data_IF_316883681249
#
_entry.id   IF_316883681249
#
_cell.length_a   1.000
_cell.length_b   1.000
_cell.length_c   1.000
_cell.angle_alpha   90.00
_cell.angle_beta   90.00
_cell.angle_gamma   90.00
#
_symmetry.space_group_name_H-M   'P 1'
#
loop_
_entity.id
_entity.type
_entity.pdbx_description
1 polymer ?
#
# COMPACT_ATOMS: atom_id res chain seq x y z
N UNK A 1 -3.42 -0.42 10.31
CA UNK A 1 -4.68 0.93 9.54
C UNK A 1 -3.01 1.72 9.16
N UNK A 2 -3.97 2.13 7.86
CA UNK A 2 -3.06 3.48 7.09
C UNK A 2 -4.34 4.82 6.84
N UNK A 3 -4.02 5.98 7.33
CA UNK A 3 -4.99 7.10 7.43
C UNK A 3 -4.07 7.61 6.17
N UNK A 4 -4.26 7.04 4.75
CA UNK A 4 -3.83 7.94 3.40
C UNK A 4 -5.12 8.67 3.03
N UNK A 5 -6.30 8.54 3.16
CA UNK A 5 -7.53 9.14 3.26
C UNK A 5 -8.30 9.26 4.24
N UNK A 6 -9.00 10.46 4.68
CA UNK A 6 -9.66 10.80 5.55
C UNK A 6 -10.97 11.70 5.60
N UNK A 7 -12.19 11.14 5.63
CA UNK A 7 -13.11 12.17 5.56
C UNK A 7 -13.67 12.66 6.12
N UNK A 8 -14.02 13.74 7.17
CA UNK A 8 -14.64 14.46 7.83
C UNK A 8 -15.58 15.60 7.80
N UNK A 9 -16.64 15.48 8.53
CA UNK A 9 -17.46 16.24 9.01
C UNK A 9 -17.21 17.40 9.82
N UNK A 10 -16.45 18.83 9.09
CA UNK A 10 -16.24 19.68 10.10
C UNK A 10 -16.84 20.14 11.20
N UNK A 11 -18.09 20.48 10.99
CA UNK A 11 -18.85 20.61 12.25
C UNK A 11 -18.92 20.13 13.06
N UNK A 12 -18.71 18.42 13.42
CA UNK A 12 -18.97 17.77 14.35
C UNK A 12 -17.66 16.98 14.68
N UNK A 13 -16.30 17.65 13.99
CA UNK A 13 -15.13 16.34 14.14
C UNK A 13 -13.79 17.75 14.72
N UNK A 14 -14.33 19.02 14.22
CA UNK A 14 -13.39 19.70 14.38
C UNK A 14 -12.47 20.31 15.78
N UNK A 15 -13.11 20.04 16.83
CA UNK A 15 -12.71 20.09 18.36
C UNK A 15 -11.33 18.13 17.98
N UNK A 16 -11.53 17.18 17.66
CA UNK A 16 -10.77 16.26 17.61
C UNK A 16 -9.90 16.70 16.84
N UNK A 17 -9.72 17.42 15.87
CA UNK A 17 -8.82 17.36 14.83
C UNK A 17 -7.59 18.95 15.86
N UNK A 18 -8.21 19.65 16.13
CA UNK A 18 -7.61 20.33 16.90
C UNK A 18 -6.94 19.62 17.51
N UNK A 19 -6.92 18.51 18.98
CA UNK A 19 -6.61 17.93 19.63
C UNK A 19 -5.96 17.09 19.16
N UNK A 20 -5.72 16.43 17.90
CA UNK A 20 -4.83 16.01 16.97
C UNK A 20 -3.85 16.51 16.99
N UNK A 21 -3.78 17.58 16.69
CA UNK A 21 -2.80 18.68 16.01
C UNK A 21 -2.00 19.34 17.78
N UNK A 22 -2.12 19.08 18.86
CA UNK A 22 -1.80 19.28 20.09
C UNK A 22 -0.77 18.30 20.37
N UNK A 23 -1.63 17.01 19.93
CA UNK A 23 -0.93 16.13 20.09
C UNK A 23 0.39 16.16 19.34
N UNK A 24 0.39 16.42 18.17
CA UNK A 24 1.77 16.12 17.20
C UNK A 24 2.85 17.48 17.65
N UNK A 25 2.31 18.59 18.36
CA UNK A 25 3.68 19.16 19.26
C UNK A 25 3.99 18.98 20.13
N UNK A 26 3.73 17.25 20.94
CA UNK A 26 4.33 16.78 22.14
C UNK A 26 5.24 15.83 21.86
N UNK A 27 6.30 15.86 21.87
CA UNK A 27 7.36 14.51 21.42
C UNK A 27 7.04 13.62 21.68
N UNK A 28 6.38 13.50 23.41
CA UNK A 28 6.25 11.96 23.91
C UNK A 28 4.89 11.68 23.00
N UNK A 29 4.15 12.07 22.66
CA UNK A 29 3.00 11.57 21.85
C UNK A 29 3.23 11.37 20.17
N UNK A 30 3.75 12.70 19.69
CA UNK A 30 4.07 12.26 17.87
C UNK A 30 5.17 11.26 17.97
N UNK A 31 5.91 11.68 18.20
CA UNK A 31 7.58 10.24 18.11
C UNK A 31 7.05 8.77 18.09
N UNK A 32 6.15 8.29 19.19
CA UNK A 32 5.96 6.94 19.14
C UNK A 32 5.17 6.27 17.73
N UNK A 33 4.74 7.20 17.05
CA UNK A 33 3.43 7.11 15.80
C UNK A 33 3.98 7.84 14.82
N UNK A 34 3.48 7.58 13.39
CA UNK A 34 4.11 8.26 12.47
C UNK A 34 2.93 9.32 12.38
N UNK A 35 3.26 10.23 13.20
CA UNK A 35 2.43 11.34 13.58
C UNK A 35 0.74 11.45 12.89
N UNK A 36 1.13 12.17 11.80
CA UNK A 36 0.13 11.91 11.24
C UNK A 36 -1.23 10.90 11.35
N UNK A 37 -0.96 9.76 10.76
CA UNK A 37 -1.70 8.60 10.78
C UNK A 37 -2.67 8.41 12.00
N UNK A 38 -2.26 8.07 13.09
CA UNK A 38 -2.72 7.38 14.49
C UNK A 38 -3.26 8.86 15.10
N UNK A 39 -2.74 10.24 15.20
CA UNK A 39 -3.14 11.39 15.99
C UNK A 39 -4.72 11.37 15.61
N UNK A 40 -5.25 11.14 14.17
CA UNK A 40 -6.57 11.54 13.62
C UNK A 40 -7.74 11.59 14.43
N UNK A 41 -7.59 9.88 14.65
CA UNK A 41 -8.56 9.19 15.14
C UNK A 41 -8.56 9.17 16.94
N UNK A 42 -6.91 9.00 17.37
CA UNK A 42 -6.80 9.78 18.73
C UNK A 42 -7.41 10.81 19.53
N UNK A 43 -7.13 11.71 18.93
CA UNK A 43 -7.70 13.04 18.41
C UNK A 43 -9.28 13.01 18.69
N UNK A 44 -9.87 12.90 17.53
CA UNK A 44 -11.47 12.35 18.17
C UNK A 44 -12.04 11.55 19.31
N UNK A 45 -11.02 10.85 19.83
CA UNK A 45 -11.52 9.72 20.74
C UNK A 45 -11.04 11.07 22.22
N UNK A 46 -10.13 11.33 21.93
CA UNK A 46 -9.40 12.41 23.28
C UNK A 46 -10.30 13.46 23.41
N UNK A 47 -11.27 14.27 22.16
CA UNK A 47 -11.93 15.14 22.45
C UNK A 47 -13.60 15.00 22.94
N UNK A 48 -13.54 13.02 23.13
CA UNK A 48 -14.92 12.60 23.80
C UNK A 48 -16.10 12.48 22.39
N UNK A 49 -15.31 12.42 21.46
CA UNK A 49 -15.99 11.94 19.73
C UNK A 49 -15.40 10.41 19.30
N UNK A 50 -16.41 9.28 19.69
CA UNK A 50 -16.33 8.20 19.22
C UNK A 50 -17.24 7.57 17.77
N UNK A 51 -17.78 9.07 17.46
CA UNK A 51 -18.39 8.94 15.96
C UNK A 51 -17.50 9.02 14.46
N UNK A 52 -16.64 7.92 14.75
CA UNK A 52 -15.71 7.61 13.81
C UNK A 52 -15.56 6.91 13.30
N UNK A 53 -15.22 6.14 12.33
CA UNK A 53 -14.89 4.36 11.15
C UNK A 53 -14.24 4.24 10.78
N UNK A 54 -13.33 3.34 10.96
CA UNK A 54 -12.01 2.76 9.97
C UNK A 54 -12.72 2.38 8.79
N UNK A 55 -12.70 2.41 7.57
CA UNK A 55 -12.90 1.64 6.57
C UNK A 55 -12.96 0.09 6.77
N UNK A 56 -13.95 -0.84 6.40
CA UNK A 56 -13.93 -2.11 7.02
C UNK A 56 -13.68 -2.91 5.91
N UNK A 57 -12.67 -2.57 4.68
CA UNK A 57 -12.14 -3.05 3.52
C UNK A 57 -10.25 -2.70 3.99
N UNK A 58 -9.40 -3.49 4.25
CA UNK A 58 -8.15 -3.44 4.23
C UNK A 58 -7.75 -2.91 3.79
N UNK A 59 -6.53 -2.03 3.58
CA UNK A 59 -5.43 -1.96 2.46
C UNK A 59 -5.31 -3.01 1.91
N UNK A 60 -4.56 -2.42 0.43
CA UNK A 60 -3.99 -3.56 -0.17
C UNK A 60 -2.74 -3.13 -1.27
N UNK A 61 -2.08 -4.25 -2.13
CA UNK A 61 -1.39 -3.88 -2.77
C UNK A 61 -2.10 -3.83 -4.40
N UNK A 62 -1.69 -2.96 -4.99
CA UNK A 62 -2.08 -2.49 -6.43
C UNK A 62 -1.49 -2.39 -7.23
N UNK A 63 -1.02 -3.21 -8.93
CA UNK A 63 0.22 -3.21 -9.33
C UNK A 63 0.18 -4.35 -10.33
N UNK A 64 1.28 -4.77 -10.74
CA UNK A 64 1.24 -5.93 -12.20
C UNK A 64 0.93 -7.06 -11.56
N UNK A 65 0.35 -7.79 -11.80
CA UNK A 65 -0.16 -9.10 -11.08
C UNK A 65 1.50 -10.50 -11.64
N UNK A 66 1.44 -11.11 -10.52
CA UNK A 66 2.83 -11.77 -11.15
C UNK A 66 2.32 -12.94 -10.79
N UNK A 67 2.03 -14.09 -11.37
CA UNK A 67 1.22 -15.22 -10.94
C UNK A 67 2.14 -16.53 -11.42
N UNK A 68 2.68 -17.44 -10.40
CA UNK A 68 2.76 -18.79 -10.58
C UNK A 68 2.00 -19.49 -10.61
N UNK A 69 1.34 -20.60 -12.08
CA UNK A 69 0.39 -21.11 -12.02
C UNK A 69 1.25 -22.88 -11.41
N UNK A 70 2.30 -22.87 -10.97
CA UNK A 70 3.05 -24.12 -10.93
C UNK A 70 2.69 -24.21 -9.62
N UNK A 71 3.28 -22.94 -8.74
CA UNK A 71 3.19 -23.11 -7.36
C UNK A 71 1.89 -22.70 -7.08
N UNK A 72 0.97 -22.40 -7.52
CA UNK A 72 -0.49 -21.67 -7.70
C UNK A 72 -0.53 -20.41 -6.28
N UNK A 73 0.27 -19.55 -7.01
CA UNK A 73 0.71 -18.40 -6.13
C UNK A 73 0.09 -17.40 -6.91
N UNK A 74 0.20 -16.10 -6.73
CA UNK A 74 -0.21 -14.54 -6.56
C UNK A 74 0.09 -13.80 -5.73
N UNK A 75 1.02 -12.73 -6.49
CA UNK A 75 1.59 -11.64 -5.88
C UNK A 75 1.61 -10.24 -6.82
N UNK A 76 0.95 -9.20 -5.63
CA UNK A 76 1.39 -7.81 -6.26
C UNK A 76 2.07 -7.33 -5.38
N UNK A 77 3.31 -6.34 -6.10
CA UNK A 77 4.41 -5.77 -5.45
C UNK A 77 4.36 -4.01 -5.68
N UNK A 78 3.91 -2.99 -4.90
CA UNK A 78 4.77 -1.96 -5.17
C UNK A 78 4.69 -1.01 -4.28
N UNK A 79 5.12 0.37 -4.41
CA UNK A 79 5.26 1.04 -3.41
C UNK A 79 4.07 2.08 -2.76
N UNK A 80 2.66 1.86 -3.99
CA UNK A 80 1.52 2.08 -3.29
C UNK A 80 0.51 1.31 -2.47
N UNK A 81 0.23 1.41 -1.56
CA UNK A 81 -0.78 1.05 -0.77
C UNK A 81 -2.21 1.68 -1.31
N UNK A 82 -2.91 0.77 -1.52
CA UNK A 82 -4.31 0.95 -2.26
C UNK A 82 -5.47 0.80 -0.95
N UNK A 83 -6.47 1.62 -0.72
CA UNK A 83 -8.22 1.30 -0.59
C UNK A 83 -8.74 0.97 -1.74
N UNK A 84 -9.77 0.52 -1.39
CA UNK A 84 -10.94 -0.50 -2.44
C UNK A 84 -12.19 -0.10 -1.54
N UNK A 85 -13.37 -0.12 -2.43
CA UNK A 85 -14.86 -0.14 -2.04
C UNK A 85 -14.76 -1.21 -1.57
N UNK A 86 -15.93 -2.10 -1.20
CA UNK A 86 -16.22 -3.45 -0.74
C UNK A 86 -16.54 -4.30 -2.27
N UNK A 87 -16.65 -3.51 -3.42
CA UNK A 87 -16.67 -3.97 -4.75
C UNK A 87 -15.44 -4.66 -5.45
N UNK A 88 -14.26 -4.22 -4.76
CA UNK A 88 -12.81 -4.30 -5.30
C UNK A 88 -12.38 -2.99 -6.21
N UNK A 89 -13.40 -2.03 -6.58
CA UNK A 89 -13.27 -0.80 -6.86
C UNK A 89 -11.56 0.16 -6.19
N UNK A 90 -10.48 0.35 -7.39
CA UNK A 90 -9.85 1.49 -6.13
C UNK A 90 -10.58 2.63 -6.04
N UNK A 91 -10.40 3.04 -4.77
CA UNK A 91 -10.97 4.31 -4.17
C UNK A 91 -9.74 5.23 -3.51
N UNK A 92 -8.61 4.83 -3.26
CA UNK A 92 -7.51 5.67 -2.78
C UNK A 92 -5.86 5.11 -3.18
N UNK A 93 -5.04 5.43 -3.60
CA UNK A 93 -3.49 5.30 -3.06
C UNK A 93 -2.61 6.26 -2.94
N UNK A 94 -2.01 6.09 -2.27
CA UNK A 94 -0.54 6.47 -2.08
C UNK A 94 0.68 6.31 -2.84
N UNK A 95 1.88 7.31 -2.55
CA UNK A 95 3.15 6.18 -3.45
C UNK A 95 3.67 7.27 -4.71
N UNK A 96 2.77 8.25 -5.19
CA UNK A 96 3.14 9.13 -6.06
C UNK A 96 2.75 8.65 -7.42
N UNK A 97 2.11 7.51 -7.65
CA UNK A 97 1.80 7.17 -9.38
C UNK A 97 3.11 6.14 -10.30
N UNK A 98 4.26 6.25 -9.22
CA UNK A 98 5.11 6.40 -9.80
C UNK A 98 5.81 4.80 -9.58
N UNK A 99 7.18 3.77 -10.63
CA UNK A 99 7.29 3.02 -9.67
C UNK A 99 8.29 3.14 -8.50
N UNK A 100 8.86 4.66 -8.22
CA UNK A 100 9.56 4.71 -7.08
C UNK A 100 9.18 6.14 -6.47
N UNK A 101 9.21 6.56 -5.58
CA UNK A 101 9.00 8.03 -5.20
C UNK A 101 10.33 8.84 -4.60
N UNK A 102 11.22 7.47 -4.51
CA UNK A 102 12.59 8.04 -3.79
C UNK A 102 13.94 7.96 -4.99
N UNK A 103 15.19 9.14 -4.71
CA UNK A 103 15.94 9.34 -6.09
C UNK A 103 17.01 8.05 -5.53
N UNK A 104 16.33 7.22 -5.33
CA UNK A 104 17.25 6.29 -4.40
C UNK A 104 17.98 4.99 -5.38
N UNK A 105 17.79 5.41 -6.85
CA UNK A 105 18.62 3.97 -8.18
C UNK A 105 19.68 3.71 -7.74
N UNK A 106 20.72 4.76 -7.76
CA UNK A 106 22.02 4.25 -7.73
C UNK A 106 22.48 3.43 -6.42
N UNK A 107 21.91 3.88 -5.04
CA UNK A 107 22.08 2.87 -3.72
C UNK A 107 21.18 1.81 -3.51
N UNK A 108 19.99 1.69 -4.37
CA UNK A 108 19.35 0.67 -4.17
C UNK A 108 20.18 -0.54 -5.48
N UNK A 109 20.72 -0.02 -6.80
CA UNK A 109 21.15 -1.23 -7.65
C UNK A 109 22.79 -1.79 -7.07
N UNK A 110 23.23 -1.02 -6.23
CA UNK A 110 24.32 -0.79 -5.48
C UNK A 110 24.62 -2.05 -4.31
N UNK A 111 23.58 -1.72 -3.85
CA UNK A 111 23.20 -2.69 -2.32
C UNK A 111 22.30 -4.17 -2.91
N UNK A 112 21.55 -4.16 -3.73
CA UNK A 112 20.20 -5.21 -3.86
C UNK A 112 21.00 -6.35 -4.86
N UNK A 113 21.41 -7.48 -4.81
CA UNK A 113 21.47 -8.25 -5.97
C UNK A 113 20.59 -8.43 -7.28
N UNK A 114 19.58 -8.89 -6.39
CA UNK A 114 18.26 -8.78 -6.72
C UNK A 114 17.77 -8.03 -8.33
N UNK A 115 18.50 -6.47 -7.92
CA UNK A 115 18.40 -5.46 -8.79
C UNK A 115 19.38 -5.26 -9.88
N UNK A 116 20.47 -6.11 -9.34
CA UNK A 116 21.47 -5.99 -10.90
C UNK A 116 21.18 -7.30 -11.48
N UNK A 117 20.53 -8.83 -10.92
CA UNK A 117 20.24 -9.42 -12.34
C UNK A 117 19.08 -9.25 -12.86
N UNK A 118 17.97 -8.30 -12.90
CA UNK A 118 16.84 -7.83 -13.72
C UNK A 118 17.41 -6.64 -14.15
N UNK A 119 18.40 -5.14 -14.14
CA UNK A 119 18.35 -4.19 -15.06
C UNK A 119 20.14 -4.14 -14.83
N UNK A 120 20.71 -3.85 -16.01
CA UNK A 120 21.97 -3.77 -16.50
C UNK A 120 22.88 -2.78 -15.77
N UNK A 121 22.28 -1.68 -15.75
CA UNK A 121 22.86 -0.76 -14.67
C UNK A 121 21.92 0.44 -14.18
N UNK A 122 22.93 1.06 -13.41
CA UNK A 122 21.52 1.98 -12.52
C UNK A 122 20.86 3.01 -13.68
N UNK A 123 21.48 3.26 -14.60
CA UNK A 123 20.16 4.52 -15.11
C UNK A 123 19.36 3.80 -15.82
N UNK A 124 19.29 2.44 -16.34
CA UNK A 124 17.96 1.67 -16.72
C UNK A 124 17.11 1.82 -15.48
N UNK A 125 17.76 1.32 -14.22
CA UNK A 125 16.70 1.10 -12.90
C UNK A 125 16.35 2.44 -12.82
N UNK A 126 17.09 3.61 -12.76
CA UNK A 126 16.38 5.06 -12.77
C UNK A 126 15.39 5.27 -13.58
N UNK A 127 15.54 5.11 -14.73
CA UNK A 127 13.93 4.69 -15.73
C UNK A 127 13.14 3.84 -15.52
N UNK A 128 13.35 3.07 -15.19
CA UNK A 128 12.47 1.95 -14.28
C UNK A 128 11.33 2.83 -13.15
N UNK A 129 12.24 3.04 -12.35
CA UNK A 129 11.42 4.20 -11.16
C UNK A 129 10.88 5.33 -11.47
N UNK A 130 11.24 6.32 -12.26
CA UNK A 130 10.56 7.19 -13.25
C UNK A 130 8.92 6.68 -13.62
N UNK A 131 8.51 5.86 -14.43
CA UNK A 131 7.88 5.32 -15.23
C UNK A 131 6.36 5.24 -14.06
N UNK A 132 5.80 5.47 -15.11
CA UNK A 132 4.32 5.65 -14.24
C UNK A 132 3.82 4.08 -13.96
N UNK A 133 3.53 4.35 -13.11
CA UNK A 133 2.84 2.43 -12.16
C UNK A 133 1.89 2.26 -13.46
N UNK A 134 1.62 0.74 -13.56
CA UNK A 134 1.26 -0.33 -13.87
C UNK A 134 -0.01 -0.88 -13.15
N UNK A 135 -0.68 -0.45 -13.81
CA UNK A 135 -2.00 -1.63 -12.31
C UNK A 135 -3.01 -2.64 -13.60
N UNK A 136 -2.66 -3.47 -13.21
CA UNK A 136 -3.63 -4.96 -13.68
C UNK A 136 -4.21 -5.33 -12.62
N UNK A 137 -3.93 -5.66 -11.40
CA UNK A 137 -4.79 -6.12 -10.58
C UNK A 137 -4.80 -5.73 -9.04
N UNK A 138 -5.39 -5.93 -8.06
CA UNK A 138 -5.15 -6.00 -6.51
C UNK A 138 -5.07 -6.37 -5.98
N UNK A 139 -4.55 -7.22 -4.74
CA UNK A 139 -4.48 -7.87 -4.13
C UNK A 139 -4.76 -7.29 -2.43
N UNK A 140 -5.98 -7.33 -1.65
CA UNK A 140 -6.10 -7.40 -0.23
C UNK A 140 -6.38 -8.60 0.23
N UNK A 141 -4.65 -8.17 1.30
CA UNK A 141 -4.22 -9.79 2.14
C UNK A 141 -5.88 -9.97 3.30
N UNK A 142 -5.36 -10.97 3.79
CA UNK A 142 -6.64 -10.96 4.92
C UNK A 142 -6.25 -10.64 6.28
N UNK A 143 -6.60 -10.02 7.30
CA UNK A 143 -5.86 -9.62 8.31
C UNK A 143 -5.79 -10.77 9.10
N UNK A 144 -4.17 -10.36 9.45
CA UNK A 144 -3.88 -11.77 10.24
C UNK A 144 -4.87 -11.82 11.61
N UNK A 145 -5.27 -12.96 11.58
CA UNK A 145 -6.47 -13.53 13.22
C UNK A 145 -5.24 -13.71 14.33
N UNK A 146 -5.65 -12.64 15.31
CA UNK A 146 -4.84 -12.85 16.46
C UNK A 146 -5.28 -14.04 17.57
N UNK A 147 -4.45 -14.82 17.16
CA UNK A 147 -4.24 -16.12 17.83
C UNK A 147 -3.61 -15.99 19.14
N UNK A 148 -4.71 -15.38 20.14
CA UNK A 148 -4.19 -15.61 21.80
C UNK A 148 -3.41 -17.19 22.10
N UNK A 149 -2.33 -17.33 21.61
CA UNK A 149 -2.03 -19.06 21.98
C UNK A 149 -0.83 -18.43 22.62
N UNK A 150 -0.66 -18.60 23.99
CA UNK A 150 0.25 -17.99 24.93
C UNK A 150 1.75 -18.54 24.81
N UNK A 151 1.89 -19.99 23.40
CA UNK A 151 2.99 -20.37 24.01
C UNK A 151 3.37 -21.33 23.10
N UNK A 152 3.39 -20.82 21.64
CA UNK A 152 4.48 -20.95 20.53
C UNK A 152 4.48 -19.07 19.85
N UNK A 153 6.11 -19.61 19.13
CA UNK A 153 6.26 -18.11 18.70
C UNK A 153 5.80 -18.33 17.48
N UNK A 154 4.54 -17.06 17.40
CA UNK A 154 3.70 -17.37 16.33
C UNK A 154 4.54 -17.22 14.94
N UNK A 155 4.43 -17.71 14.14
CA UNK A 155 5.08 -17.53 13.08
C UNK A 155 3.74 -16.31 12.09
N UNK A 156 3.95 -15.23 12.59
CA UNK A 156 3.07 -14.17 11.38
C UNK A 156 3.28 -14.37 9.78
N UNK A 157 2.32 -15.26 8.97
CA UNK A 157 2.69 -15.13 7.80
C UNK A 157 1.65 -14.41 7.68
N UNK A 158 1.95 -12.82 7.85
CA UNK A 158 1.42 -11.76 7.15
C UNK A 158 1.46 -11.80 5.42
N UNK A 159 0.34 -12.38 4.81
CA UNK A 159 0.51 -12.44 3.69
C UNK A 159 0.89 -10.70 2.77
N UNK A 160 0.86 -10.16 3.39
CA UNK A 160 1.23 -8.33 3.29
C UNK A 160 2.69 -8.36 3.82
N UNK A 161 3.46 -8.18 3.05
CA UNK A 161 5.35 -8.25 3.50
C UNK A 161 5.86 -7.14 2.79
N UNK A 162 6.75 -6.12 3.43
CA UNK A 162 7.56 -5.10 2.98
C UNK A 162 8.94 -5.79 2.21
N UNK A 163 9.06 -5.58 1.08
CA UNK A 163 10.26 -5.94 0.10
C UNK A 163 11.20 -5.59 0.42
N UNK A 164 12.48 -5.33 1.12
CA UNK A 164 13.23 -3.99 0.94
C UNK A 164 14.23 -4.54 -0.71
N UNK A 165 14.27 -5.97 -1.02
CA UNK A 165 15.34 -6.57 -2.17
C UNK A 165 14.44 -5.84 -3.53
N UNK A 166 13.28 -5.11 -3.62
CA UNK A 166 12.75 -4.93 -4.78
C UNK A 166 13.22 -3.09 -4.92
N UNK A 167 14.11 -2.63 -3.77
CA UNK A 167 14.66 -1.25 -3.72
C UNK A 167 13.18 -0.26 -3.59
N UNK A 168 13.92 1.47 -4.43
CA UNK A 168 13.27 2.24 -3.57
C UNK A 168 13.45 2.40 -2.04
N UNK A 169 14.76 2.47 -1.76
CA UNK A 169 15.12 2.55 -0.36
C UNK A 169 14.25 1.61 0.64
N UNK A 170 14.08 0.70 0.03
CA UNK A 170 13.04 -0.38 0.60
C UNK A 170 11.31 0.05 0.53
N UNK A 171 10.94 0.78 0.12
CA UNK A 171 9.30 1.23 0.15
C UNK A 171 8.57 0.18 -0.65
N UNK A 172 8.87 -0.68 -0.93
CA UNK A 172 8.52 -2.09 -1.74
C UNK A 172 7.31 -2.88 -0.55
N UNK A 173 5.83 -2.75 -0.93
CA UNK A 173 5.22 -3.70 -0.33
C UNK A 173 4.68 -4.77 -1.35
N UNK A 174 4.68 -6.27 -0.76
CA UNK A 174 3.59 -7.08 -1.86
C UNK A 174 2.93 -8.00 -0.78
N UNK A 175 1.85 -7.82 -1.34
CA UNK A 175 0.49 -8.74 -0.86
C UNK A 175 0.38 -9.99 -1.69
N UNK A 176 0.25 -11.12 -0.91
CA UNK A 176 0.81 -12.53 -1.31
C UNK A 176 -0.16 -12.97 -1.55
N UNK A 177 -1.03 -13.90 -2.41
CA UNK A 177 -1.76 -15.35 -1.88
C UNK A 177 -1.26 -16.57 -2.53
N UNK A 178 -1.28 -17.45 -1.50
CA UNK A 178 -0.73 -18.62 -1.34
C UNK A 178 -1.65 -19.93 -1.41
N UNK A 179 -1.89 -20.90 -3.23
CA UNK A 179 -2.72 -22.09 -2.95
C UNK A 179 -3.83 -21.52 -3.62
N UNK A 180 -3.91 -20.60 -4.74
CA UNK A 180 -4.89 -20.52 -5.52
C UNK A 180 -5.70 -21.55 -5.87
N UNK A 181 -6.74 -21.07 -6.10
CA UNK A 181 -7.26 -22.80 -6.76
C UNK A 181 -7.39 -23.08 -8.38
N UNK A 182 -7.71 -24.31 -8.92
CA UNK A 182 -7.16 -24.54 -10.22
C UNK A 182 -8.22 -23.78 -11.13
N UNK A 183 -9.07 -23.39 -10.75
CA UNK A 183 -10.23 -22.34 -11.40
C UNK A 183 -9.64 -20.57 -11.58
N UNK A 184 -8.96 -20.16 -10.74
CA UNK A 184 -8.23 -18.99 -10.72
C UNK A 184 -9.42 -17.95 -9.75
N UNK A 185 -10.00 -18.75 -9.18
CA UNK A 185 -11.39 -18.86 -7.73
C UNK A 185 -10.49 -19.13 -6.55
N UNK A 186 -10.47 -17.97 -5.38
CA UNK A 186 -10.27 -17.52 -4.32
C UNK A 186 -10.18 -19.24 -3.48
N UNK A 187 -8.95 -19.63 -3.19
CA UNK A 187 -9.52 -20.95 -1.72
C UNK A 187 -9.47 -19.40 -0.49
N UNK A 188 -10.50 -19.54 0.07
CA UNK A 188 -10.96 -19.21 0.89
C UNK A 188 -9.85 -18.38 2.57
N UNK A 189 -8.92 -18.40 1.99
CA UNK A 189 -7.90 -18.64 3.42
C UNK A 189 -7.21 -17.49 3.30
N UNK A 190 -6.95 -17.38 2.25
CA UNK A 190 -5.66 -16.31 2.29
C UNK A 190 -5.68 -14.66 1.52
N UNK A 191 -6.55 -14.09 1.65
CA UNK A 191 -6.57 -13.26 0.97
C UNK A 191 -8.04 -12.75 -0.35
N UNK A 192 -8.45 -11.48 -0.88
CA UNK A 192 -8.73 -11.20 -1.82
C UNK A 192 -8.05 -10.91 -3.36
N UNK A 193 -7.96 -11.59 -4.56
CA UNK A 193 -7.98 -11.48 -5.52
C UNK A 193 -8.74 -10.40 -6.67
N UNK A 194 -8.18 -9.50 -6.86
CA UNK A 194 -9.16 -8.32 -8.27
C UNK A 194 -8.72 -8.32 -9.03
N UNK A 195 -8.56 -8.92 -10.59
CA UNK A 195 -8.31 -8.68 -11.05
C UNK A 195 -9.15 -7.40 -12.49
N UNK A 196 -8.03 -6.03 -12.88
CA UNK A 196 -9.28 -5.32 -13.28
C UNK A 196 -9.46 -5.83 -14.57
N UNK A 197 -10.42 -5.64 -15.12
CA UNK A 197 -11.35 -5.71 -16.97
C UNK A 197 -9.85 -4.13 -17.50
N UNK A 198 -10.27 -4.34 -18.90
CA UNK A 198 -9.47 -3.89 -19.95
C UNK A 198 -9.87 -2.65 -19.96
N UNK A 199 -11.01 -2.01 -19.64
CA UNK A 199 -12.07 -0.73 -19.63
C UNK A 199 -11.59 0.07 -18.12
N UNK A 200 -11.39 -0.80 -16.99
CA UNK A 200 -10.85 -0.34 -15.81
C UNK A 200 -9.28 -0.10 -16.08
N UNK A 201 -8.63 -0.55 -16.46
CA UNK A 201 -6.77 -0.83 -16.94
C UNK A 201 -6.39 0.32 -17.21
N UNK A 202 -7.10 0.68 -18.42
CA UNK A 202 -7.58 1.80 -19.60
C UNK A 202 -7.72 3.43 -18.15
N UNK A 203 -8.33 3.21 -17.75
CA UNK A 203 -9.10 4.35 -16.94
C UNK A 203 -7.99 4.92 -16.10
N UNK A 204 -7.86 3.37 -15.36
CA UNK A 204 -6.39 3.94 -14.34
C UNK A 204 -5.36 4.51 -15.11
N UNK A 205 -5.18 3.82 -16.08
CA UNK A 205 -4.02 4.68 -17.09
C UNK A 205 -3.81 5.60 -17.42
N UNK A 206 -5.17 6.35 -18.01
CA UNK A 206 -5.19 7.33 -18.24
C UNK A 206 -5.10 8.21 -16.29
N UNK A 207 -5.67 7.79 -15.91
CA UNK A 207 -5.24 8.71 -14.56
C UNK A 207 -3.71 9.06 -14.11
N UNK A 208 -2.93 7.90 -14.34
CA UNK A 208 -1.51 7.80 -13.48
C UNK A 208 -1.07 8.85 -14.91
N UNK A 209 -1.90 8.64 -16.23
CA UNK A 209 -0.55 9.37 -16.85
C UNK A 209 -0.98 10.97 -17.13
N UNK A 210 -2.40 11.32 -16.90
CA UNK A 210 -2.71 12.83 -16.39
C UNK A 210 -1.53 12.94 -14.85
N UNK A 211 -1.89 12.53 -13.94
CA UNK A 211 -0.82 12.75 -13.15
C UNK A 211 0.49 12.98 -13.32
N UNK A 212 0.94 11.99 -13.98
CA UNK A 212 2.75 12.10 -14.28
C UNK A 212 2.81 13.12 -15.05
N UNK A 213 2.06 13.44 -16.29
CA UNK A 213 2.68 14.36 -17.36
C UNK A 213 2.34 15.74 -17.20
N UNK A 214 1.77 16.65 -16.07
CA UNK A 214 1.99 18.04 -15.34
C UNK A 214 3.09 17.55 -14.05
N UNK A 215 4.11 16.53 -13.72
CA UNK A 215 4.83 16.83 -13.06
C UNK A 215 6.76 16.30 -13.39
N UNK A 216 6.87 16.78 -15.29
CA UNK A 216 7.40 16.83 -15.85
C UNK A 216 7.76 18.09 -16.08
N UNK A 217 6.75 18.99 -16.12
CA UNK A 217 7.60 20.58 -16.56
C UNK A 217 7.52 21.39 -14.79
N UNK A 218 8.02 20.89 -14.06
CA UNK A 218 8.72 21.69 -12.92
C UNK A 218 10.00 20.74 -12.77
N UNK A 219 11.43 21.01 -13.57
CA UNK A 219 11.94 20.29 -13.36
C UNK A 219 12.94 20.96 -14.17
#
# INVERSE_FOLDING_TARGET
MESGLIVMNRKTHFIGLLASVHLQFWPKTAKPVYGDKELWWLGQLLSGNDKYFFDEVDAGAVGVLNEDLVNHNASVCSIQLAHFKKNGELLWLNGGLKNCKKRSWKKDFDSQEVLRQTYKNPSQLRNHYKKPLVIEAAIIPKPVEKFSKPKMNPIYTSTFIKNEALGCNGYFHCANIYNLSSNGELADSNGKLIRYNQKQIDFYKDLINAWNSRTSRAG
#
